data_IF_670174644777
#
_entry.id   IF_670174644777
#
_cell.length_a   1.000
_cell.length_b   1.000
_cell.length_c   1.000
_cell.angle_alpha   90.00
_cell.angle_beta   90.00
_cell.angle_gamma   90.00
#
_symmetry.space_group_name_H-M   'P 1'
#
loop_
_entity.id
_entity.type
_entity.pdbx_description
1 polymer ?
#
# COMPACT_ATOMS: atom_id res chain seq x y z
N UNK A 1 7.78 42.04 23.28
CA UNK A 1 8.76 40.85 23.08
C UNK A 1 7.59 39.84 22.00
N UNK A 2 7.59 40.01 20.56
CA UNK A 2 7.28 39.29 19.81
C UNK A 2 7.45 37.27 19.79
N UNK A 3 6.35 36.75 20.22
CA UNK A 3 6.60 35.40 20.22
C UNK A 3 5.96 34.98 18.63
N UNK A 4 7.01 34.77 18.27
CA UNK A 4 6.67 33.50 16.63
C UNK A 4 6.10 32.30 17.07
N UNK A 5 5.13 32.09 17.18
CA UNK A 5 4.82 30.85 16.69
C UNK A 5 4.93 30.41 15.18
N UNK A 6 6.09 30.08 15.09
CA UNK A 6 6.30 29.01 13.69
C UNK A 6 5.40 27.96 13.94
N UNK A 7 4.31 28.11 13.91
CA UNK A 7 3.43 26.87 12.64
C UNK A 7 3.68 26.56 11.72
N UNK A 8 4.87 24.92 12.68
CA UNK A 8 4.65 23.98 11.95
C UNK A 8 3.68 23.17 11.56
N UNK A 9 3.44 23.77 9.92
CA UNK A 9 2.48 22.69 9.34
C UNK A 9 3.83 21.60 8.68
N UNK A 10 3.79 20.56 8.94
CA UNK A 10 4.22 19.60 7.98
C UNK A 10 3.82 19.07 7.16
N UNK A 11 4.09 19.89 5.99
CA UNK A 11 3.49 19.32 4.75
C UNK A 11 3.19 17.75 4.45
N UNK A 12 2.06 17.68 3.95
CA UNK A 12 1.62 16.43 3.50
C UNK A 12 2.63 15.75 2.77
N UNK A 13 2.95 14.44 4.25
CA UNK A 13 3.82 13.41 4.03
C UNK A 13 3.90 12.58 2.38
N UNK A 14 5.05 12.87 1.69
CA UNK A 14 4.87 11.66 0.33
C UNK A 14 4.24 10.43 0.69
N UNK A 15 3.60 9.49 -0.20
CA UNK A 15 3.59 8.18 0.25
C UNK A 15 4.21 7.46 -0.34
N UNK A 16 5.04 6.50 -0.20
CA UNK A 16 6.16 5.57 -0.75
C UNK A 16 5.10 4.69 -1.04
N UNK A 17 5.26 3.94 -2.48
CA UNK A 17 4.63 2.78 -2.90
C UNK A 17 5.54 1.78 -3.18
N UNK A 18 5.05 0.80 -2.35
CA UNK A 18 5.74 -0.93 -2.57
C UNK A 18 4.84 -1.45 -3.81
N UNK A 19 5.45 -2.14 -4.47
CA UNK A 19 4.50 -3.47 -5.83
C UNK A 19 3.61 -3.66 -5.21
N UNK A 20 3.59 -4.58 -3.91
CA UNK A 20 2.67 -5.60 -3.48
C UNK A 20 1.24 -4.68 -3.37
N UNK A 21 1.26 -3.45 -3.26
CA UNK A 21 0.36 -1.92 -3.10
C UNK A 21 -0.94 -1.77 -4.49
N UNK A 22 0.17 -1.70 -5.41
CA UNK A 22 -0.22 -1.30 -7.16
C UNK A 22 -0.51 -2.83 -7.65
N UNK A 23 0.12 -3.84 -7.18
CA UNK A 23 -0.82 -5.13 -7.61
C UNK A 23 -1.63 -5.44 -7.21
N UNK A 24 -2.35 -5.14 -5.85
CA UNK A 24 -3.27 -5.48 -4.99
C UNK A 24 -4.57 -4.56 -5.59
N UNK A 25 -4.20 -3.06 -5.70
CA UNK A 25 -4.85 -2.20 -6.24
C UNK A 25 -5.54 -1.65 -5.87
N UNK A 26 -6.46 -2.11 -4.39
CA UNK A 26 -7.26 -0.87 -3.57
C UNK A 26 -6.45 -0.24 -3.14
N UNK A 27 -5.56 0.35 -3.52
CA UNK A 27 -4.88 1.43 -3.35
C UNK A 27 -5.58 2.39 -3.90
N UNK A 28 -6.33 2.29 -5.28
CA UNK A 28 -7.17 3.35 -6.15
C UNK A 28 -8.33 3.82 -5.18
N UNK A 29 -8.80 2.72 -4.85
CA UNK A 29 -10.66 3.40 -4.03
C UNK A 29 -9.65 4.13 -2.94
N UNK A 30 -8.62 3.39 -1.87
CA UNK A 30 -8.52 4.15 -0.62
C UNK A 30 -8.39 5.42 -0.93
N UNK A 31 -7.52 5.72 -2.03
CA UNK A 31 -7.06 7.45 -2.35
C UNK A 31 -8.55 8.00 -2.60
N UNK A 32 -9.49 7.40 -3.57
CA UNK A 32 -10.63 8.48 -4.20
C UNK A 32 -11.51 8.64 -2.89
N UNK A 33 -11.29 7.88 -1.61
CA UNK A 33 -12.09 8.41 -0.49
C UNK A 33 -11.34 9.42 0.29
N UNK A 34 -10.30 10.34 -0.42
CA UNK A 34 -9.62 10.82 0.17
C UNK A 34 -9.16 10.90 1.71
N UNK A 35 -9.35 9.87 2.11
CA UNK A 35 -9.17 9.30 3.82
C UNK A 35 -7.24 9.52 3.67
N UNK A 36 -6.43 9.28 2.78
CA UNK A 36 -5.00 9.54 2.24
C UNK A 36 -4.58 11.19 1.87
N UNK A 37 -4.34 11.88 2.51
CA UNK A 37 -3.50 12.81 1.79
C UNK A 37 -2.11 13.15 1.69
N UNK A 38 -1.40 13.68 0.10
CA UNK A 38 -0.46 13.20 -0.01
C UNK A 38 0.18 12.83 -1.42
N UNK A 39 1.59 13.16 -1.83
CA UNK A 39 2.06 12.82 -2.68
C UNK A 39 2.18 11.15 -3.31
N UNK A 40 1.94 10.17 -4.34
CA UNK A 40 2.21 9.24 -3.99
C UNK A 40 3.68 9.31 -4.79
N UNK A 41 4.76 8.30 -4.72
CA UNK A 41 5.62 8.27 -4.62
C UNK A 41 6.23 6.71 -5.18
N UNK A 42 6.32 7.07 -6.33
CA UNK A 42 6.72 5.08 -7.15
C UNK A 42 8.42 5.59 -7.40
N UNK A 43 9.29 4.92 -6.62
CA UNK A 43 10.37 4.58 -6.73
C UNK A 43 10.88 3.76 -8.33
N UNK A 44 11.76 4.19 -9.11
CA UNK A 44 11.69 3.47 -10.26
C UNK A 44 12.58 1.74 -10.22
N UNK A 45 13.18 1.49 -9.13
CA UNK A 45 13.42 -0.09 -9.01
C UNK A 45 11.68 -0.24 -8.35
N UNK A 46 11.11 0.14 -7.79
CA UNK A 46 9.89 -0.70 -7.50
C UNK A 46 8.86 -0.50 -8.99
N UNK A 47 8.74 0.33 -9.95
CA UNK A 47 8.56 0.57 -11.03
C UNK A 47 9.20 -1.49 -12.39
N UNK A 48 10.56 -0.85 -11.80
CA UNK A 48 11.34 -2.38 -12.65
C UNK A 48 10.89 -3.43 -12.71
N UNK A 49 10.36 -3.32 -10.99
CA UNK A 49 10.77 -5.07 -9.94
C UNK A 49 8.59 -5.18 -11.02
N UNK A 50 7.95 -4.49 -11.25
CA UNK A 50 6.86 -4.16 -11.48
C UNK A 50 6.64 -4.65 -13.08
N UNK A 51 7.36 -4.24 -13.81
CA UNK A 51 7.47 -4.82 -14.93
C UNK A 51 8.52 -5.88 -15.43
N UNK A 52 9.57 -6.17 -14.52
CA UNK A 52 9.56 -7.74 -14.60
C UNK A 52 8.83 -8.56 -14.44
N UNK A 53 7.93 -8.48 -13.15
CA UNK A 53 6.88 -9.43 -12.73
C UNK A 53 5.63 -9.65 -13.95
N UNK A 54 5.45 -8.52 -14.56
CA UNK A 54 5.09 -8.73 -16.22
C UNK A 54 5.35 -9.43 -17.12
N UNK A 55 7.07 -9.08 -17.26
CA UNK A 55 7.08 -10.10 -18.22
C UNK A 55 7.73 -11.06 -17.90
N UNK A 56 7.38 -11.88 -16.71
CA UNK A 56 7.42 -12.91 -16.23
C UNK A 56 7.48 -14.27 -17.40
N UNK A 57 7.96 -15.45 -17.20
CA UNK A 57 7.90 -16.75 -17.74
C UNK A 57 6.52 -17.66 -17.39
N UNK A 58 6.29 -17.25 -15.61
CA UNK A 58 4.93 -17.68 -15.13
C UNK A 58 3.69 -16.70 -15.25
N UNK A 59 2.88 -17.97 -15.65
CA UNK A 59 1.33 -17.06 -15.77
C UNK A 59 0.81 -16.41 -14.85
N UNK A 60 1.02 -16.67 -13.73
CA UNK A 60 0.47 -16.05 -12.23
C UNK A 60 0.87 -14.64 -12.32
N UNK A 61 2.64 -14.82 -12.20
CA UNK A 61 3.15 -13.74 -12.15
C UNK A 61 2.50 -12.58 -13.00
N UNK A 62 3.18 -12.96 -13.96
CA UNK A 62 2.48 -12.56 -15.46
C UNK A 62 1.33 -11.42 -15.37
N UNK A 63 0.27 -12.29 -14.97
CA UNK A 63 -1.04 -11.48 -15.14
C UNK A 63 -1.30 -10.73 -13.57
N UNK A 64 -0.17 -11.20 -12.17
CA UNK A 64 -0.57 -9.74 -11.76
C UNK A 64 0.52 -8.80 -11.77
N UNK A 65 1.49 -8.60 -12.56
CA UNK A 65 2.32 -7.98 -12.95
C UNK A 65 1.60 -6.87 -13.50
N UNK A 66 0.72 -7.50 -14.75
CA UNK A 66 -0.41 -6.61 -16.22
C UNK A 66 -0.85 -5.94 -15.02
N UNK A 67 -1.39 -6.28 -13.90
CA UNK A 67 -3.07 -5.52 -13.56
C UNK A 67 -2.20 -4.50 -12.58
N UNK A 68 -1.03 -5.02 -12.40
CA UNK A 68 -0.27 -3.79 -11.53
C UNK A 68 -0.10 -2.57 -12.31
N UNK A 69 0.64 -2.75 -13.28
CA UNK A 69 0.41 -1.09 -14.06
C UNK A 69 -0.75 -1.14 -14.67
N UNK A 70 -1.84 -2.14 -14.97
CA UNK A 70 -3.13 -1.40 -15.34
C UNK A 70 -3.61 -0.28 -14.12
N UNK A 71 -3.02 -0.51 -12.94
CA UNK A 71 -3.29 0.04 -11.41
C UNK A 71 -2.69 1.39 -11.87
N UNK A 72 -1.44 1.42 -12.12
CA UNK A 72 -0.49 2.46 -11.77
C UNK A 72 -1.03 3.72 -13.29
N UNK A 73 -1.71 2.95 -14.56
CA UNK A 73 -1.88 4.14 -15.53
C UNK A 73 -2.98 4.72 -14.88
N UNK A 74 -4.56 4.37 -14.14
CA UNK A 74 -5.77 4.46 -13.44
C UNK A 74 -4.86 5.57 -12.46
N UNK A 75 -3.88 5.46 -11.54
CA UNK A 75 -3.26 6.53 -10.61
C UNK A 75 -3.11 7.64 -11.38
N UNK A 76 -1.95 7.30 -12.31
CA UNK A 76 -1.64 8.80 -13.34
C UNK A 76 -2.60 9.28 -14.20
N UNK A 77 -3.77 8.76 -14.69
CA UNK A 77 -4.65 9.25 -14.94
C UNK A 77 -5.90 10.14 -14.42
N UNK A 78 -5.68 9.79 -13.10
CA UNK A 78 -6.72 10.31 -12.11
C UNK A 78 -6.29 11.95 -11.90
N UNK A 79 -6.92 12.84 -12.08
CA UNK A 79 -6.45 14.51 -12.09
C UNK A 79 -6.17 14.91 -10.69
N UNK A 80 -7.01 14.37 -9.73
CA UNK A 80 -7.17 14.56 -8.36
C UNK A 80 -5.89 13.86 -7.34
N UNK A 81 -4.97 13.08 -8.28
CA UNK A 81 -3.77 12.80 -7.72
C UNK A 81 -2.34 13.43 -8.57
N UNK A 82 -1.79 13.45 -7.27
CA UNK A 82 -0.48 13.48 -7.63
C UNK A 82 0.29 12.32 -7.35
N UNK A 83 0.87 11.40 -8.32
CA UNK A 83 1.83 10.60 -8.54
C UNK A 83 3.10 11.31 -9.05
N UNK A 84 4.45 11.06 -8.63
CA UNK A 84 5.18 11.30 -9.01
C UNK A 84 6.39 9.49 -9.17
N UNK A 85 7.38 9.86 -10.17
CA UNK A 85 8.15 8.38 -10.23
C UNK A 85 9.66 9.01 -10.14
N UNK A 86 9.75 8.78 -8.53
CA UNK A 86 11.41 8.92 -7.76
C UNK A 86 12.52 8.07 -9.02
N UNK A 87 12.75 9.15 -9.62
CA UNK A 87 13.99 8.65 -10.52
C UNK A 87 15.61 8.11 -9.85
N UNK A 88 15.95 9.12 -8.62
CA UNK A 88 17.36 8.89 -7.94
C UNK A 88 17.29 7.74 -6.80
N UNK A 89 18.36 7.20 -6.63
CA UNK A 89 18.71 6.62 -5.75
C UNK A 89 20.02 7.39 -4.93
N UNK A 90 20.19 7.47 -3.13
CA UNK A 90 21.32 7.81 -2.85
C UNK A 90 22.32 6.65 -2.51
N UNK A 91 23.29 6.85 -2.22
CA UNK A 91 24.24 6.29 -1.61
C UNK A 91 24.18 5.19 -1.06
N UNK A 92 23.23 5.60 0.13
CA UNK A 92 22.84 4.70 0.96
C UNK A 92 21.80 2.95 0.55
N UNK A 93 21.37 3.68 -0.57
CA UNK A 93 20.35 2.71 -1.33
C UNK A 93 21.24 1.66 -2.20
N UNK A 94 22.73 2.38 -2.36
CA UNK A 94 23.18 1.18 -3.74
C UNK A 94 23.47 -0.05 -2.85
N UNK A 95 23.59 -1.37 -3.66
CA UNK A 95 23.74 -2.56 -3.17
C UNK A 95 22.58 -3.01 -2.36
N UNK A 96 21.47 -2.50 -1.83
CA UNK A 96 20.58 -2.75 -0.68
C UNK A 96 19.26 -3.53 -1.39
N UNK A 97 18.71 -4.59 -0.87
CA UNK A 97 17.47 -5.45 -1.23
C UNK A 97 16.25 -3.89 -1.54
N UNK A 98 15.47 -4.12 -2.65
CA UNK A 98 14.31 -3.85 -2.13
C UNK A 98 13.27 -3.28 -1.27
N UNK A 99 13.64 -4.23 -0.37
CA UNK A 99 12.45 -3.84 0.71
C UNK A 99 13.40 -2.85 1.33
N UNK A 100 14.87 -3.03 1.74
CA UNK A 100 15.33 -1.61 2.24
C UNK A 100 15.74 -0.30 1.23
N UNK A 101 15.68 -0.72 0.28
CA UNK A 101 16.14 0.63 -0.17
C UNK A 101 14.49 1.45 -0.20
N UNK A 102 13.45 0.39 -0.44
CA UNK A 102 12.10 1.85 0.09
C UNK A 102 11.83 2.40 1.21
N UNK A 103 12.92 1.55 2.54
CA UNK A 103 12.22 1.87 3.73
C UNK A 103 13.44 3.39 3.53
N UNK A 104 14.41 3.14 3.44
CA UNK A 104 15.52 4.53 3.55
C UNK A 104 14.81 5.22 2.62
N UNK A 105 14.03 5.30 1.43
CA UNK A 105 13.18 6.12 0.29
C UNK A 105 12.71 6.80 1.63
N UNK A 106 11.63 6.63 1.98
CA UNK A 106 10.41 6.60 2.62
C UNK A 106 11.22 7.56 3.86
N UNK A 107 12.43 7.42 4.37
CA UNK A 107 13.32 8.07 5.51
C UNK A 107 13.72 9.39 4.99
N UNK A 108 14.07 9.39 3.88
CA UNK A 108 14.94 10.39 2.98
C UNK A 108 13.73 11.25 2.79
N UNK A 109 12.53 11.00 2.27
CA UNK A 109 11.45 11.81 1.54
C UNK A 109 10.84 12.06 3.26
N UNK A 110 11.06 12.28 4.52
CA UNK A 110 10.33 12.23 5.86
C UNK A 110 8.70 11.90 5.35
N UNK A 111 8.32 10.70 4.53
CA UNK A 111 7.15 10.21 4.40
C UNK A 111 7.17 9.31 4.93
N UNK A 112 5.71 8.32 4.66
CA UNK A 112 5.13 6.90 4.90
C UNK A 112 5.49 5.97 4.01
N UNK A 113 5.63 4.62 4.23
CA UNK A 113 5.72 3.33 3.12
C UNK A 113 4.36 2.91 3.22
N UNK A 114 3.75 2.63 2.03
CA UNK A 114 2.31 1.74 2.39
C UNK A 114 2.93 0.44 1.52
N UNK A 115 2.67 -0.40 2.02
CA UNK A 115 2.67 -1.59 1.64
C UNK A 115 1.77 -2.69 2.48
N UNK A 116 1.53 -3.81 1.20
CA UNK A 116 0.98 -4.66 2.21
C UNK A 116 1.51 -6.06 3.26
N UNK A 117 3.17 -6.29 2.64
CA UNK A 117 4.00 -7.06 3.22
C UNK A 117 4.50 -6.62 4.70
N UNK A 118 3.98 -7.71 5.34
CA UNK A 118 4.08 -7.51 6.84
C UNK A 118 5.53 -7.62 7.81
N UNK A 119 5.94 -8.51 6.59
CA UNK A 119 7.92 -8.23 6.99
C UNK A 119 8.46 -6.95 7.17
N UNK A 120 8.12 -6.47 5.97
CA UNK A 120 8.25 -5.13 5.72
C UNK A 120 7.83 -3.75 6.92
N UNK A 121 6.62 -4.24 6.92
CA UNK A 121 6.51 -3.41 8.23
C UNK A 121 7.09 -3.56 9.88
N UNK A 122 7.71 -4.43 9.64
CA UNK A 122 8.48 -4.51 10.59
C UNK A 122 9.64 -3.59 10.53
N UNK A 123 10.41 -4.18 9.15
CA UNK A 123 11.45 -3.45 8.77
C UNK A 123 11.73 -2.13 8.83
N UNK A 124 10.45 -1.51 8.62
CA UNK A 124 10.30 -0.08 8.22
C UNK A 124 10.17 0.27 9.60
N UNK A 125 9.16 0.14 10.67
CA UNK A 125 8.93 0.71 12.39
C UNK A 125 10.37 0.52 13.18
N UNK A 126 11.24 -0.90 12.31
CA UNK A 126 12.91 -0.62 13.13
C UNK A 126 13.37 0.55 12.93
N UNK A 127 13.68 0.79 11.67
CA UNK A 127 13.81 2.29 11.28
C UNK A 127 13.41 3.50 11.45
N UNK A 128 11.97 3.58 12.06
CA UNK A 128 11.63 4.46 12.96
C UNK A 128 10.80 5.46 11.24
N UNK A 129 11.05 4.32 10.42
CA UNK A 129 9.65 4.97 9.33
C UNK A 129 7.93 4.54 9.69
N UNK A 130 7.11 5.63 9.25
CA UNK A 130 5.54 5.04 9.95
C UNK A 130 5.47 4.92 8.31
N UNK A 131 4.54 3.60 8.44
CA UNK A 131 3.84 2.88 7.64
C UNK A 131 2.39 2.88 7.50
N UNK A 132 2.23 2.72 6.27
CA UNK A 132 0.82 2.44 5.91
C UNK A 132 0.69 0.68 5.96
N UNK A 133 0.18 -0.22 6.60
CA UNK A 133 0.14 -1.17 6.20
C UNK A 133 -1.86 -1.75 5.24
N UNK A 134 -1.72 -2.09 4.31
CA UNK A 134 -3.18 -2.02 3.66
C UNK A 134 -4.26 -2.64 4.06
N UNK A 135 -3.75 -4.11 4.69
CA UNK A 135 -4.21 -4.95 5.28
C UNK A 135 -4.98 -4.79 6.51
N UNK A 136 -4.10 -4.11 7.29
CA UNK A 136 -4.47 -3.75 8.72
C UNK A 136 -5.34 -2.13 8.53
N UNK A 137 -5.75 -1.39 7.46
CA UNK A 137 -6.59 -0.79 6.79
C UNK A 137 -8.37 -1.17 6.50
N UNK A 138 -7.80 -2.49 5.95
CA UNK A 138 -9.13 -3.38 5.16
C UNK A 138 -9.64 -4.06 6.50
N UNK A 139 -8.75 -4.40 7.66
CA UNK A 139 -8.99 -4.94 8.64
C UNK A 139 -9.78 -3.98 9.93
N UNK A 140 -9.60 -2.66 10.04
CA UNK A 140 -10.18 -1.76 10.67
C UNK A 140 -11.22 -1.16 10.37
N UNK A 141 -11.46 -1.44 8.84
CA UNK A 141 -12.95 -0.97 8.42
C UNK A 141 -13.69 -1.76 8.50
N UNK A 142 -13.54 -3.46 8.62
CA UNK A 142 -14.46 -4.30 9.10
C UNK A 142 -15.55 -4.34 9.57
N UNK A 143 -16.87 -4.31 9.31
CA UNK A 143 -18.13 -4.35 10.19
C UNK A 143 -17.98 -4.83 11.36
N UNK A 144 -18.50 -3.84 12.60
CA UNK A 144 -18.30 -4.33 13.89
C UNK A 144 -19.85 -5.28 13.98
N UNK A 145 -19.62 -6.63 14.42
CA UNK A 145 -20.91 -7.08 14.84
C UNK A 145 -21.18 -7.13 16.19
N UNK A 146 -22.02 -6.76 16.85
CA UNK A 146 -22.71 -6.52 18.09
C UNK A 146 -23.22 -7.94 18.32
N UNK A 147 -23.18 -8.19 19.98
CA UNK A 147 -23.54 -9.46 20.26
C UNK A 147 -24.79 -9.51 20.08
N UNK A 148 -25.65 -10.45 19.33
CA UNK A 148 -27.52 -10.92 19.19
C UNK A 148 -27.67 -10.21 17.97
N UNK A 149 -26.48 -9.04 17.33
CA UNK A 149 -27.49 -9.20 15.93
C UNK A 149 -27.81 -10.62 14.91
N UNK A 150 -28.67 -10.33 14.38
CA UNK A 150 -29.11 -11.36 13.15
C UNK A 150 -28.48 -11.27 11.99
N UNK A 151 -28.25 -12.06 11.22
CA UNK A 151 -27.21 -12.52 9.82
C UNK A 151 -28.00 -13.59 9.22
N UNK A 152 -28.38 -13.56 7.82
CA UNK A 152 -28.50 -14.21 6.88
C UNK A 152 -27.50 -14.51 5.70
N UNK A 153 -26.80 -15.48 6.50
CA UNK A 153 -25.64 -15.76 5.60
C UNK A 153 -26.46 -17.33 4.54
N UNK A 154 -25.86 -17.17 3.11
CA UNK A 154 -25.91 -17.93 2.46
C UNK A 154 -24.51 -18.78 2.19
N UNK A 155 -24.96 -19.97 3.31
CA UNK A 155 -23.86 -21.19 3.22
C UNK A 155 -23.25 -21.71 1.91
N UNK A 156 -22.24 -21.42 1.20
CA UNK A 156 -21.78 -21.56 -0.08
C UNK A 156 -20.38 -23.42 -0.21
N UNK A 157 -20.30 -23.50 0.93
CA UNK A 157 -19.23 -24.82 0.76
C UNK A 157 -19.30 -25.25 2.43
N UNK A 158 -19.12 -26.28 2.70
CA UNK A 158 -18.77 -27.47 3.70
C UNK A 158 -17.72 -26.67 4.25
N UNK A 159 -17.33 -26.63 5.52
CA UNK A 159 -16.11 -25.85 6.74
C UNK A 159 -14.93 -27.72 6.57
N UNK A 160 -14.30 -26.47 7.34
CA UNK A 160 -13.16 -27.61 7.86
C UNK A 160 -13.46 -29.03 8.64
N UNK A 161 -14.81 -28.89 8.94
CA UNK A 161 -14.99 -29.39 10.24
C UNK A 161 -16.88 -30.18 9.89
N UNK A 162 -17.67 -31.40 10.42
CA UNK A 162 -18.46 -31.87 9.96
C UNK A 162 -19.89 -30.86 10.39
N UNK A 163 -19.58 -29.73 11.17
CA UNK A 163 -20.92 -28.84 11.64
C UNK A 163 -20.26 -27.32 11.07
N UNK A 164 -19.32 -26.97 10.44
CA UNK A 164 -19.01 -25.55 9.99
C UNK A 164 -19.34 -25.76 8.54
N UNK A 165 -20.17 -24.47 8.28
CA UNK A 165 -20.17 -23.79 6.68
C UNK A 165 -19.96 -22.81 6.46
N UNK A 166 -18.88 -22.26 5.40
CA UNK A 166 -18.15 -20.99 4.81
C UNK A 166 -19.48 -20.56 4.22
N UNK A 167 -19.54 -19.40 4.50
CA UNK A 167 -21.02 -18.17 3.61
C UNK A 167 -20.33 -17.02 3.62
N UNK A 168 -20.61 -15.85 3.13
CA UNK A 168 -20.50 -14.72 2.54
C UNK A 168 -21.58 -13.54 3.64
N UNK A 169 -21.09 -12.66 3.94
CA UNK A 169 -21.98 -11.33 3.67
C UNK A 169 -22.02 -10.52 2.79
N UNK A 170 -23.06 -10.03 2.35
CA UNK A 170 -23.32 -9.51 1.18
C UNK A 170 -23.25 -7.91 1.63
#
# INVERSE_FOLDING_TARGET
>A
PYVEFAKNYKGLQPLVLDTSVIIDGRIVDLITTKIFDGKLVLPRFALQELQNIADSNDKMRRTRGRRGLDVLKELQANPDIEMIIHESESEAMHGQPVDMKLVLLAKELNGKLVTGDYNLNKVATLQDVTVINLNDVVNALKPVFLSGEQFNIKIVKEGESESQGVGYLD
#
